data_IF_874438377276
#
_entry.id   IF_874438377276
#
_cell.length_a   1.000
_cell.length_b   1.000
_cell.length_c   1.000
_cell.angle_alpha   90.00
_cell.angle_beta   90.00
_cell.angle_gamma   90.00
#
_symmetry.space_group_name_H-M   'P 1'
#
loop_
_entity.id
_entity.type
_entity.pdbx_description
1 polymer ?
#
# COMPACT_ATOMS: atom_id res chain seq x y z
N UNK A 1 -4.99 -11.44 1.14
CA UNK A 1 -4.86 -12.44 0.79
C UNK A 1 -6.52 -13.15 0.08
N UNK A 2 -7.36 -13.20 0.78
CA UNK A 2 -9.24 -13.70 0.07
C UNK A 2 -8.70 -13.45 -0.88
N UNK A 3 -8.96 -12.28 -1.48
CA UNK A 3 -9.15 -11.59 -2.73
C UNK A 3 -8.01 -12.33 -3.89
N UNK A 4 -6.66 -12.76 -3.72
CA UNK A 4 -5.68 -12.95 -4.81
C UNK A 4 -5.91 -14.27 -4.65
N UNK A 5 -6.33 -15.14 -3.82
CA UNK A 5 -6.08 -16.61 -3.78
C UNK A 5 -7.26 -16.62 -4.46
N UNK A 6 -8.59 -16.32 -4.63
CA UNK A 6 -9.79 -16.34 -5.49
C UNK A 6 -9.69 -16.25 -6.91
N UNK A 7 -8.21 -14.71 -6.99
CA UNK A 7 -8.41 -15.00 -8.40
C UNK A 7 -7.11 -15.45 -9.15
N UNK A 8 -6.47 -16.27 -8.08
CA UNK A 8 -5.61 -17.19 -8.44
C UNK A 8 -6.34 -18.66 -8.83
N UNK A 9 -7.81 -18.54 -8.53
CA UNK A 9 -8.47 -20.34 -8.86
C UNK A 9 -8.20 -20.80 -8.12
N UNK A 10 -8.23 -20.58 -6.76
CA UNK A 10 -7.86 -21.28 -5.29
C UNK A 10 -9.49 -21.55 -4.39
N UNK A 11 -9.83 -22.58 -3.90
CA UNK A 11 -10.95 -22.23 -2.63
C UNK A 11 -11.02 -21.12 -1.84
N UNK A 12 -11.22 -19.71 -2.20
CA UNK A 12 -11.23 -18.77 -0.80
C UNK A 12 -12.11 -19.09 0.27
N UNK A 13 -12.91 -19.63 0.80
CA UNK A 13 -13.56 -20.01 1.12
C UNK A 13 -12.91 -21.01 2.32
N UNK A 14 -12.41 -22.10 1.66
CA UNK A 14 -12.20 -23.18 2.28
C UNK A 14 -10.39 -22.87 2.71
N UNK A 15 -10.07 -22.06 2.14
CA UNK A 15 -8.71 -22.05 2.83
C UNK A 15 -8.34 -20.62 4.20
N UNK A 16 -10.52 -19.74 4.21
CA UNK A 16 -10.51 -19.23 4.95
C UNK A 16 -11.09 -19.82 6.32
N UNK A 17 -11.81 -21.15 6.12
CA UNK A 17 -11.90 -22.30 7.35
C UNK A 17 -10.56 -22.47 7.47
N UNK A 18 -9.62 -22.62 6.91
CA UNK A 18 -7.97 -23.74 7.66
C UNK A 18 -7.41 -22.79 8.03
N UNK A 19 -6.91 -21.14 7.70
CA UNK A 19 -6.33 -20.64 7.97
C UNK A 19 -7.25 -18.90 8.18
N UNK A 20 -7.99 -18.85 9.33
CA UNK A 20 -8.94 -17.25 9.34
C UNK A 20 -7.92 -16.32 9.82
N UNK A 21 -6.33 -16.73 10.38
CA UNK A 21 -5.91 -15.42 10.65
C UNK A 21 -5.26 -15.01 9.85
N UNK A 22 -5.30 -15.65 8.14
CA UNK A 22 -4.34 -15.11 7.51
C UNK A 22 -5.24 -14.74 5.99
N UNK A 23 -6.60 -15.47 5.85
CA UNK A 23 -7.21 -15.46 4.89
C UNK A 23 -8.79 -15.41 5.30
N UNK A 24 -9.11 -14.03 5.20
CA UNK A 24 -10.59 -13.71 5.64
C UNK A 24 -11.11 -12.84 4.81
N UNK A 25 -12.29 -12.87 4.35
CA UNK A 25 -13.28 -11.78 3.73
C UNK A 25 -13.32 -9.99 4.36
N UNK A 26 -13.15 -10.59 5.85
CA UNK A 26 -13.11 -9.08 6.67
C UNK A 26 -11.62 -8.20 6.49
N UNK A 27 -11.38 -7.18 6.37
CA UNK A 27 -10.21 -6.80 7.16
C UNK A 27 -10.03 -6.95 8.57
N UNK A 28 -8.94 -7.15 8.72
CA UNK A 28 -8.24 -7.37 9.97
C UNK A 28 -7.05 -7.95 10.48
N UNK A 29 -6.54 -8.15 11.74
CA UNK A 29 -6.07 -9.63 12.22
C UNK A 29 -4.18 -9.43 12.19
N UNK A 30 -4.17 -7.92 12.28
CA UNK A 30 -3.00 -7.39 11.92
C UNK A 30 -2.25 -7.42 13.66
N UNK A 31 -1.12 -7.88 13.20
CA UNK A 31 -0.37 -8.01 14.63
C UNK A 31 0.63 -6.33 14.93
N UNK A 32 1.07 -6.23 13.84
CA UNK A 32 1.60 -4.59 14.01
C UNK A 32 3.72 -5.20 13.78
N UNK A 33 3.54 -4.02 13.45
CA UNK A 33 6.04 -4.31 13.55
C UNK A 33 5.94 -5.49 13.19
N UNK A 34 7.02 -5.80 13.53
CA UNK A 34 7.82 -7.18 12.98
C UNK A 34 7.17 -8.27 13.24
N UNK A 35 6.12 -8.30 13.45
CA UNK A 35 5.31 -9.37 13.53
C UNK A 35 4.41 -9.69 12.30
N UNK A 36 4.39 -8.69 11.63
CA UNK A 36 4.12 -8.51 10.08
C UNK A 36 5.23 -9.75 9.29
N UNK A 37 5.80 -9.80 9.37
CA UNK A 37 6.79 -10.83 8.35
C UNK A 37 6.48 -11.92 8.76
N UNK A 38 6.40 -12.11 9.95
CA UNK A 38 6.07 -14.06 10.10
C UNK A 38 4.74 -14.30 9.77
N UNK A 39 3.59 -13.01 9.78
CA UNK A 39 2.51 -12.92 9.33
C UNK A 39 2.35 -13.60 8.14
N UNK A 40 2.84 -12.76 7.29
CA UNK A 40 3.57 -12.93 5.65
C UNK A 40 4.56 -14.17 5.35
N UNK A 41 5.04 -14.54 5.87
CA UNK A 41 5.80 -16.01 6.03
C UNK A 41 4.88 -17.30 5.79
N UNK A 42 3.91 -16.99 6.78
CA UNK A 42 3.24 -17.99 7.19
C UNK A 42 1.73 -17.90 5.78
N UNK A 43 1.83 -16.62 5.26
CA UNK A 43 0.38 -16.94 4.38
C UNK A 43 1.38 -17.21 2.79
N UNK A 44 2.92 -16.53 2.74
CA UNK A 44 3.72 -17.61 1.48
C UNK A 44 3.65 -18.69 1.72
N UNK A 45 3.05 -20.06 2.59
CA UNK A 45 2.81 -21.35 2.32
C UNK A 45 1.80 -21.60 2.12
N UNK A 46 1.08 -20.90 1.74
CA UNK A 46 -0.46 -21.01 1.25
C UNK A 46 -0.14 -21.01 -0.03
N UNK A 47 -0.23 -19.86 -0.58
CA UNK A 47 0.66 -19.29 -1.90
C UNK A 47 0.90 -18.01 -2.07
N UNK A 48 2.44 -18.32 -2.59
CA UNK A 48 3.48 -17.31 -2.68
C UNK A 48 2.87 -15.74 -3.24
N UNK A 49 2.64 -16.14 -4.38
CA UNK A 49 2.39 -14.33 -5.08
C UNK A 49 0.79 -13.80 -4.51
N UNK A 50 0.05 -14.87 -3.99
CA UNK A 50 -1.27 -13.91 -3.27
C UNK A 50 -1.04 -13.09 -2.26
N UNK A 51 0.24 -14.01 -1.50
CA UNK A 51 0.56 -13.88 -0.29
C UNK A 51 1.29 -12.02 -0.47
N UNK A 52 2.29 -11.99 -1.35
CA UNK A 52 2.76 -10.88 -1.42
C UNK A 52 1.84 -10.02 -1.92
N UNK A 53 1.53 -10.29 -3.00
CA UNK A 53 0.46 -9.56 -3.57
C UNK A 53 -0.78 -8.37 -2.30
N UNK A 54 -1.03 -9.32 -1.40
CA UNK A 54 -1.85 -8.96 -0.68
C UNK A 54 -1.58 -8.27 0.50
N UNK A 55 0.10 -7.28 0.66
CA UNK A 55 0.53 -6.67 1.45
C UNK A 55 0.92 -5.72 1.13
N UNK A 56 1.33 -4.68 1.63
CA UNK A 56 1.75 -3.09 1.81
C UNK A 56 3.00 -3.10 1.81
N UNK A 57 3.51 -2.54 0.63
CA UNK A 57 5.41 -2.59 1.10
C UNK A 57 5.82 -0.70 1.80
N UNK A 58 6.87 -0.75 1.95
CA UNK A 58 7.89 0.27 2.32
C UNK A 58 7.32 1.40 3.07
N UNK A 59 7.53 2.73 2.64
CA UNK A 59 7.62 3.75 3.97
C UNK A 59 5.95 4.45 3.15
N UNK A 60 6.04 4.37 1.75
CA UNK A 60 4.52 4.64 1.42
C UNK A 60 3.42 3.40 1.48
N UNK A 61 3.60 2.49 1.74
CA UNK A 61 2.55 1.53 2.00
C UNK A 61 2.23 0.88 0.82
N UNK A 62 2.78 1.11 -0.27
CA UNK A 62 2.16 0.47 -1.47
C UNK A 62 1.67 -0.73 -1.77
N UNK A 63 0.14 -1.24 -2.18
CA UNK A 63 0.06 -2.73 -2.09
C UNK A 63 0.43 -3.59 -3.21
N UNK A 64 0.94 -4.62 -3.37
CA UNK A 64 1.69 -5.03 -4.18
C UNK A 64 0.70 -5.56 -5.28
N UNK A 65 -0.94 -5.80 -4.92
CA UNK A 65 -1.16 -6.22 -5.82
C UNK A 65 -1.29 -5.59 -7.30
N UNK A 66 -0.64 -3.69 -7.15
CA UNK A 66 -0.69 -2.71 -8.07
C UNK A 66 0.20 -3.48 -8.87
N UNK A 67 1.53 -4.29 -8.84
CA UNK A 67 2.42 -4.53 -9.17
C UNK A 67 2.62 -4.21 -11.23
N UNK A 68 1.42 -4.87 -11.54
CA UNK A 68 1.31 -5.40 -13.19
C UNK A 68 1.34 -3.99 -13.44
N UNK A 69 -0.09 -3.12 -12.86
CA UNK A 69 -0.73 -1.78 -13.13
C UNK A 69 0.31 -0.70 -13.33
N UNK A 70 1.44 -1.10 -12.06
CA UNK A 70 3.05 0.20 -11.84
C UNK A 70 3.87 -0.60 -12.91
N UNK A 71 4.01 -1.27 -13.73
CA UNK A 71 4.89 -1.71 -14.55
C UNK A 71 5.86 -2.82 -14.20
N UNK A 72 6.00 -3.10 -13.33
CA UNK A 72 6.71 -4.32 -12.63
C UNK A 72 6.40 -5.67 -13.61
N UNK A 73 8.02 -6.51 -13.86
CA UNK A 73 7.59 -8.04 -14.03
C UNK A 73 6.69 -8.83 -13.46
N UNK A 74 6.77 -9.21 -12.00
CA UNK A 74 6.51 -9.85 -11.62
C UNK A 74 5.61 -8.93 -9.90
N UNK A 75 4.82 -9.76 -8.82
CA UNK A 75 4.72 -9.48 -7.77
C UNK A 75 6.35 -9.52 -6.86
N UNK A 76 6.92 -10.50 -7.44
CA UNK A 76 8.64 -10.54 -7.10
C UNK A 76 9.35 -9.44 -6.92
N UNK A 77 9.48 -9.46 -7.99
CA UNK A 77 10.37 -8.10 -8.55
C UNK A 77 9.48 -7.05 -7.98
N UNK A 78 8.60 -6.94 -8.01
CA UNK A 78 8.05 -5.75 -7.06
C UNK A 78 8.52 -5.57 -5.31
N UNK A 79 8.61 -6.68 -4.91
CA UNK A 79 8.92 -6.86 -3.28
C UNK A 79 10.40 -6.78 -3.16
N UNK A 80 11.11 -7.30 -3.96
CA UNK A 80 12.55 -7.32 -3.95
C UNK A 80 12.96 -5.69 -4.23
N UNK A 81 12.55 -5.25 -4.87
CA UNK A 81 13.13 -3.96 -5.36
C UNK A 81 12.49 -2.85 -3.68
N UNK A 82 11.09 -3.40 -3.21
CA UNK A 82 10.94 -2.99 -1.62
C UNK A 82 11.96 -2.84 -1.12
N UNK A 83 12.95 -4.20 -0.91
CA UNK A 83 13.96 -4.28 -0.12
C UNK A 83 14.70 -3.27 0.00
N UNK A 84 15.30 -2.99 -1.42
CA UNK A 84 16.62 -2.27 -1.64
C UNK A 84 16.75 -0.89 -1.24
N UNK A 85 16.01 -0.76 -0.66
CA UNK A 85 15.61 1.01 0.14
C UNK A 85 14.54 1.86 -0.50
N UNK A 86 14.26 2.90 0.60
CA UNK A 86 13.40 4.08 0.35
C UNK A 86 13.35 4.42 -0.88
N UNK A 87 14.54 4.58 -1.50
CA UNK A 87 14.70 5.25 -2.69
C UNK A 87 13.22 4.51 -3.51
N UNK A 88 13.36 3.19 -3.62
CA UNK A 88 12.92 1.92 -4.57
C UNK A 88 11.40 2.20 -4.40
N UNK A 89 11.30 2.66 -2.65
CA UNK A 89 10.16 2.57 -2.34
C UNK A 89 9.42 3.94 -2.58
N UNK A 90 10.22 4.90 -2.39
CA UNK A 90 9.53 6.44 -3.55
C UNK A 90 9.51 5.91 -4.44
N UNK A 91 10.22 5.73 -5.35
CA UNK A 91 10.03 4.91 -6.85
C UNK A 91 8.78 4.72 -6.99
N UNK A 92 8.13 3.59 -6.04
CA UNK A 92 6.78 2.46 -6.37
C UNK A 92 5.37 3.62 -5.91
N UNK A 93 5.86 4.31 -5.04
CA UNK A 93 5.01 5.86 -4.44
C UNK A 93 4.47 7.07 -6.04
N UNK A 94 5.70 6.96 -6.37
CA UNK A 94 5.28 8.03 -7.36
C UNK A 94 4.70 7.46 -8.67
N UNK A 95 5.21 6.34 -8.90
CA UNK A 95 4.86 5.53 -10.23
C UNK A 95 2.98 5.22 -9.46
N UNK A 96 2.91 4.94 -8.49
CA UNK A 96 1.50 4.86 -8.20
C UNK A 96 0.44 6.25 -8.23
N UNK A 97 1.26 7.27 -7.68
CA UNK A 97 0.62 8.95 -7.85
C UNK A 97 0.57 8.66 -9.41
N UNK A 98 1.30 8.87 -10.42
CA UNK A 98 1.50 9.04 -11.61
C UNK A 98 0.55 7.77 -12.36
N UNK A 99 -0.20 6.93 -12.32
CA UNK A 99 -1.02 5.90 -13.01
C UNK A 99 -2.44 6.63 -11.97
N UNK A 100 -2.60 7.29 -11.11
CA UNK A 100 -3.84 7.76 -10.65
C UNK A 100 -4.21 9.12 -10.50
N UNK A 101 -5.12 9.64 -11.65
CA UNK A 101 -5.20 10.96 -12.79
C UNK A 101 -5.58 11.89 -11.24
N UNK A 102 -6.78 11.37 -10.68
CA UNK A 102 -7.28 12.18 -9.44
C UNK A 102 -6.67 12.07 -8.66
N UNK A 103 -5.70 11.81 -8.14
CA UNK A 103 -4.47 11.82 -7.08
C UNK A 103 -3.40 12.66 -7.71
N UNK A 104 -2.96 12.35 -8.68
CA UNK A 104 -1.91 13.25 -9.14
C UNK A 104 -2.50 14.49 -9.66
N UNK A 105 -3.75 14.93 -9.89
CA UNK A 105 -4.37 16.14 -9.80
C UNK A 105 -4.45 17.05 -8.69
N UNK A 106 -5.07 16.18 -7.51
CA UNK A 106 -5.53 16.36 -6.31
C UNK A 106 -3.87 17.36 -5.68
N UNK A 107 -2.78 16.45 -5.61
CA UNK A 107 -1.62 16.28 -5.42
C UNK A 107 -0.81 17.83 -6.01
N UNK A 108 -1.03 17.76 -7.34
CA UNK A 108 -0.34 19.00 -8.32
C UNK A 108 -1.58 20.83 -7.71
N UNK A 109 -2.39 20.55 -7.32
CA UNK A 109 -3.62 21.35 -7.05
C UNK A 109 -3.81 21.57 -5.65
N UNK A 110 -2.90 20.77 -4.89
CA UNK A 110 -2.16 21.15 -3.37
C UNK A 110 -3.97 20.94 -2.64
N UNK A 111 -4.59 20.19 -3.08
CA UNK A 111 -6.08 19.68 -2.25
C UNK A 111 -5.83 18.58 -1.72
N UNK A 112 -5.62 18.82 -0.19
CA UNK A 112 -4.88 17.96 0.95
C UNK A 112 -5.97 17.00 1.36
N UNK A 113 -7.42 17.80 1.41
CA UNK A 113 -8.32 16.82 1.46
C UNK A 113 -8.76 15.53 0.41
N UNK A 114 -8.56 16.07 -0.46
CA UNK A 114 -8.92 15.07 -1.91
C UNK A 114 -8.04 14.37 -1.91
N UNK A 115 -6.85 14.55 -1.64
CA UNK A 115 -5.14 14.02 -1.85
C UNK A 115 -5.34 12.98 -0.61
N UNK A 116 -5.90 13.66 0.34
CA UNK A 116 -5.73 12.61 1.56
C UNK A 116 -6.91 11.83 1.88
N UNK A 117 -8.05 11.89 1.04
CA UNK A 117 -8.96 11.10 0.73
C UNK A 117 -8.97 10.03 -0.16
N UNK A 118 -8.57 9.83 -1.57
CA UNK A 118 -8.33 9.42 -2.45
C UNK A 118 -6.53 8.26 -1.44
N UNK A 119 -5.99 8.47 -1.17
CA UNK A 119 -4.88 7.46 -0.93
C UNK A 119 -4.84 7.00 0.58
N UNK A 120 -5.36 7.34 1.64
CA UNK A 120 -6.09 6.76 2.57
C UNK A 120 -7.06 6.59 2.96
N UNK A 121 -8.45 6.85 1.92
CA UNK A 121 -9.82 6.42 2.16
C UNK A 121 -10.37 7.21 3.17
N UNK A 122 -11.70 6.82 3.61
CA UNK A 122 -12.88 7.66 4.02
C UNK A 122 -12.43 7.98 5.33
N UNK A 123 -11.82 7.43 6.60
CA UNK A 123 -11.09 7.78 7.56
C UNK A 123 -9.95 9.12 7.72
N UNK A 124 -9.48 9.67 6.55
CA UNK A 124 -8.54 10.34 6.35
C UNK A 124 -8.41 11.72 7.11
N UNK A 125 -9.72 11.90 7.63
CA UNK A 125 -9.97 13.21 8.42
C UNK A 125 -9.75 12.90 9.88
N UNK A 126 -10.45 11.95 10.31
CA UNK A 126 -10.41 11.53 11.74
C UNK A 126 -8.89 11.51 12.08
N UNK A 127 -7.71 11.01 11.26
CA UNK A 127 -6.31 10.93 11.09
C UNK A 127 -5.19 12.91 11.06
N UNK A 128 -6.27 13.44 10.58
CA UNK A 128 -5.98 14.37 10.51
C UNK A 128 -4.55 14.28 9.30
N UNK A 129 -5.31 13.69 8.07
CA UNK A 129 -3.90 13.39 7.04
C UNK A 129 -3.76 14.68 5.93
N UNK A 130 -5.12 15.30 5.94
CA UNK A 130 -5.17 16.65 5.17
C UNK A 130 -4.28 17.84 5.69
N UNK A 131 -4.57 17.96 7.13
CA UNK A 131 -4.29 19.27 8.14
C UNK A 131 -2.72 18.75 8.19
N UNK A 132 -2.18 17.83 8.50
CA UNK A 132 -1.23 17.17 8.10
C UNK A 132 -0.06 17.40 6.62
N UNK A 133 -0.46 17.16 6.05
CA UNK A 133 0.02 17.34 4.00
C UNK A 133 0.09 19.18 4.30
N UNK A 134 -1.47 19.70 4.38
CA UNK A 134 -1.05 21.30 4.41
C UNK A 134 -0.09 22.02 5.17
N UNK A 135 -0.10 21.48 6.38
CA UNK A 135 0.77 22.36 7.33
C UNK A 135 2.42 21.91 7.02
N UNK A 136 2.50 20.82 6.79
CA UNK A 136 4.09 20.27 5.80
C UNK A 136 4.24 21.02 4.72
N UNK A 137 3.43 21.19 3.70
CA UNK A 137 3.53 21.93 2.89
C UNK A 137 3.98 23.59 2.76
N UNK A 138 3.51 24.06 3.63
CA UNK A 138 3.56 25.55 4.13
C UNK A 138 4.98 25.50 4.80
N UNK A 139 5.81 24.47 5.88
CA UNK A 139 6.59 24.50 6.57
C UNK A 139 7.96 24.57 5.57
N UNK A 140 7.63 23.68 4.18
CA UNK A 140 8.84 23.56 3.37
C UNK A 140 8.74 24.03 2.77
N UNK A 141 7.90 24.93 1.90
CA UNK A 141 7.46 26.38 1.07
C UNK A 141 7.91 27.39 1.57
N UNK A 142 8.20 27.77 2.96
CA UNK A 142 8.70 28.78 3.60
C UNK A 142 10.38 28.28 3.88
N UNK A 143 11.27 27.23 4.19
CA UNK A 143 12.22 27.17 4.10
C UNK A 143 12.44 27.30 2.82
N UNK A 144 12.07 26.75 2.04
CA UNK A 144 12.34 27.22 0.03
C UNK A 144 12.93 28.88 -0.10
N UNK A 145 11.89 29.39 0.49
CA UNK A 145 12.09 30.88 0.30
C UNK A 145 12.77 31.75 1.05
N UNK A 146 13.49 30.75 1.99
CA UNK A 146 14.64 31.52 3.30
C UNK A 146 16.05 31.19 2.85
N UNK A 147 16.13 29.85 1.78
CA UNK A 147 17.37 29.06 1.32
C UNK A 147 17.85 29.73 0.03
#
# INVERSE_FOLDING_TARGET
>A
MYREVGTAGFDAPALAQRFPNLVNPKRGGYVGGAGEHKRLADACTIHRPSALSSASWGAFQIMAYHWQRLGYESVEAFTDLMHTGEAAQLDAFVRFVMDAPALLKAMKAKKWAAFAEIYNGYDYATNLYDVKLGRAYDKYKALEVSA
#
